data_IF_196047682880
#
_entry.id   IF_196047682880
#
_cell.length_a   1.000
_cell.length_b   1.000
_cell.length_c   1.000
_cell.angle_alpha   90.00
_cell.angle_beta   90.00
_cell.angle_gamma   90.00
#
_symmetry.space_group_name_H-M   'P 1'
#
loop_
_entity.id
_entity.type
_entity.pdbx_description
1 polymer ?
#
# COMPACT_ATOMS: atom_id res chain seq x y z
N UNK A 1 -12.38 -6.28 -21.28
CA UNK A 1 -12.38 -5.06 -20.45
C UNK A 1 -13.24 -4.93 -19.69
N UNK A 2 -13.85 -4.90 -18.37
CA UNK A 2 -14.73 -4.18 -18.04
C UNK A 2 -14.29 -3.59 -16.58
N UNK A 3 -14.31 -2.39 -16.94
CA UNK A 3 -13.58 -1.24 -15.87
C UNK A 3 -14.35 -0.55 -15.10
N UNK A 4 -14.34 0.64 -14.09
CA UNK A 4 -14.65 1.05 -13.58
C UNK A 4 -16.03 1.98 -13.93
N UNK A 5 -17.38 1.96 -13.72
CA UNK A 5 -18.44 2.60 -14.04
C UNK A 5 -18.59 2.19 -16.06
N UNK A 6 -18.28 1.20 -16.35
CA UNK A 6 -18.65 1.07 -17.42
C UNK A 6 -20.31 -0.31 -16.94
N UNK A 7 -20.89 -0.42 -18.61
CA UNK A 7 -22.22 -0.84 -17.91
C UNK A 7 -22.40 -2.52 -17.40
N UNK A 8 -20.97 -3.02 -17.76
CA UNK A 8 -21.02 -4.64 -17.35
C UNK A 8 -19.45 -4.41 -16.24
N UNK A 9 -19.33 -2.90 -15.99
CA UNK A 9 -18.10 -2.74 -15.09
C UNK A 9 -18.25 -3.02 -13.10
N UNK A 10 -17.63 -3.18 -12.67
CA UNK A 10 -17.62 -2.59 -11.11
C UNK A 10 -18.01 -0.96 -10.87
N UNK A 11 -19.38 -1.12 -9.86
CA UNK A 11 -19.38 0.59 -10.04
C UNK A 11 -18.56 0.83 -8.60
N UNK A 12 -17.49 -0.23 -7.37
CA UNK A 12 -17.30 0.31 -6.46
C UNK A 12 -15.89 -0.80 -6.38
N UNK A 13 -14.61 -0.46 -6.51
CA UNK A 13 -13.58 -1.04 -5.58
C UNK A 13 -13.23 -0.69 -4.55
N UNK A 14 -12.90 -1.85 -3.83
CA UNK A 14 -12.23 -1.39 -2.14
C UNK A 14 -11.03 -2.83 -1.90
N UNK A 15 -10.12 -1.78 -1.25
CA UNK A 15 -8.82 -2.45 -0.83
C UNK A 15 -8.11 -2.12 0.25
N UNK A 16 -6.91 -2.66 0.76
CA UNK A 16 -6.46 -2.18 2.07
C UNK A 16 -4.93 -1.96 1.27
N UNK A 17 -3.99 -2.00 1.70
CA UNK A 17 -2.53 -1.94 1.07
C UNK A 17 -1.73 -1.90 2.76
N UNK A 18 -1.01 -2.65 3.21
CA UNK A 18 -0.22 -3.20 4.46
C UNK A 18 1.23 -2.60 3.89
N UNK A 19 1.85 -1.73 4.54
CA UNK A 19 3.51 -1.47 4.35
C UNK A 19 4.09 -1.50 5.49
N UNK A 20 5.70 -2.50 5.31
CA UNK A 20 6.40 -2.79 6.55
C UNK A 20 7.58 -2.64 5.99
N UNK A 21 8.42 -2.28 6.81
CA UNK A 21 10.21 -2.70 6.24
C UNK A 21 10.35 -4.56 6.86
N UNK A 22 10.86 -5.13 5.15
CA UNK A 22 11.22 -6.86 5.67
C UNK A 22 12.47 -6.65 6.55
N UNK A 23 11.85 -7.82 7.15
CA UNK A 23 12.60 -8.07 8.27
C UNK A 23 13.96 -8.83 8.16
N UNK A 24 15.03 -8.06 7.60
CA UNK A 24 16.58 -8.14 6.95
C UNK A 24 17.23 -7.02 6.97
N UNK A 25 18.39 -7.61 7.54
CA UNK A 25 19.49 -6.86 7.65
C UNK A 25 20.05 -5.43 6.51
N UNK A 26 20.01 -6.48 5.46
CA UNK A 26 20.59 -6.14 4.24
C UNK A 26 19.35 -6.23 3.20
N UNK A 27 19.27 -5.97 1.73
CA UNK A 27 18.50 -5.56 0.76
C UNK A 27 18.10 -7.33 0.02
N UNK A 28 17.48 -7.99 0.31
CA UNK A 28 17.17 -9.51 -0.33
C UNK A 28 17.36 -9.13 -1.87
N UNK A 29 18.40 -10.20 -1.77
CA UNK A 29 18.46 -10.33 -3.75
C UNK A 29 17.22 -10.66 -4.56
N UNK A 30 17.23 -10.64 -5.92
CA UNK A 30 16.13 -10.91 -6.49
C UNK A 30 15.83 -12.43 -7.10
N UNK A 31 16.67 -13.03 -6.53
CA UNK A 31 16.16 -14.81 -6.38
C UNK A 31 15.85 -15.17 -4.92
N UNK A 32 16.30 -14.17 -3.82
CA UNK A 32 15.68 -14.36 -2.74
C UNK A 32 14.31 -13.73 -2.40
N UNK A 33 13.97 -12.62 -2.89
CA UNK A 33 12.69 -12.02 -3.73
C UNK A 33 11.46 -12.58 -4.15
N UNK A 34 11.88 -13.45 -5.27
CA UNK A 34 11.34 -14.44 -6.31
C UNK A 34 10.93 -15.63 -5.03
N UNK A 35 12.12 -15.75 -4.38
CA UNK A 35 11.59 -17.39 -3.59
C UNK A 35 10.15 -16.96 -2.34
N UNK A 36 10.58 -15.51 -1.83
CA UNK A 36 9.64 -15.00 -0.89
C UNK A 36 8.66 -14.81 -1.30
N UNK A 37 8.48 -14.41 -2.68
CA UNK A 37 6.63 -13.79 -3.13
C UNK A 37 6.20 -15.14 -3.74
N UNK A 38 6.91 -16.40 -4.04
CA UNK A 38 6.24 -17.89 -4.79
C UNK A 38 5.39 -17.96 -3.88
N UNK A 39 4.38 -16.98 -3.91
CA UNK A 39 3.33 -17.46 -3.43
C UNK A 39 2.07 -18.29 -3.74
N UNK A 40 2.16 -18.89 -5.30
CA UNK A 40 1.90 -20.25 -6.21
C UNK A 40 2.23 -20.73 -6.87
N UNK A 41 2.67 -21.94 -7.35
CA UNK A 41 3.06 -22.98 -8.01
C UNK A 41 3.27 -22.99 -9.20
N UNK A 42 1.78 -22.23 -10.08
CA UNK A 42 1.44 -22.69 -11.22
C UNK A 42 1.64 -20.89 -12.19
N UNK A 43 2.01 -20.11 -11.11
CA UNK A 43 2.58 -18.58 -11.69
C UNK A 43 3.43 -18.07 -10.71
N UNK A 44 4.45 -17.37 -11.65
CA UNK A 44 5.50 -16.70 -12.07
C UNK A 44 5.64 -15.26 -11.23
N UNK A 45 6.39 -15.15 -10.40
CA UNK A 45 6.51 -14.01 -9.65
C UNK A 45 7.57 -12.72 -10.81
N UNK A 46 6.59 -11.86 -10.89
CA UNK A 46 7.15 -10.67 -11.93
C UNK A 46 7.99 -10.04 -11.64
N UNK A 47 8.66 -9.59 -11.93
CA UNK A 47 10.47 -8.80 -11.70
C UNK A 47 10.65 -7.68 -12.89
N UNK A 48 10.45 -6.38 -12.05
CA UNK A 48 10.90 -5.30 -12.95
C UNK A 48 12.48 -4.78 -12.14
N UNK A 49 13.15 -4.53 -12.95
CA UNK A 49 14.55 -3.68 -12.73
C UNK A 49 14.50 -2.51 -12.63
N UNK A 50 13.97 -1.26 -13.65
CA UNK A 50 13.34 -0.27 -13.69
C UNK A 50 11.95 0.52 -13.62
N UNK A 51 12.40 1.60 -12.69
CA UNK A 51 12.96 2.42 -12.46
C UNK A 51 14.36 2.11 -11.39
N UNK A 52 13.19 1.01 -10.67
CA UNK A 52 14.18 0.18 -9.06
C UNK A 52 13.78 -1.05 -9.22
N UNK A 53 14.06 -2.28 -8.15
CA UNK A 53 14.06 -3.53 -8.25
C UNK A 53 12.57 -3.62 -7.46
N UNK A 54 11.83 -4.47 -8.52
CA UNK A 54 10.47 -4.44 -7.70
C UNK A 54 9.59 -5.67 -8.48
N UNK A 55 9.54 -6.82 -7.23
CA UNK A 55 9.00 -8.28 -7.29
C UNK A 55 7.13 -7.88 -6.97
N UNK A 56 6.87 -8.58 -7.79
CA UNK A 56 5.54 -8.86 -7.65
C UNK A 56 4.55 -10.02 -7.50
N UNK A 57 4.22 -10.62 -6.65
CA UNK A 57 3.82 -11.76 -6.42
C UNK A 57 2.51 -12.72 -7.88
N UNK A 58 1.94 -13.66 -7.93
CA UNK A 58 0.98 -13.79 -8.18
C UNK A 58 -0.35 -13.48 -7.35
N UNK A 59 -0.87 -12.94 -8.45
CA UNK A 59 -2.61 -12.86 -7.75
C UNK A 59 -3.40 -14.08 -6.54
N UNK A 60 -3.30 -14.07 -5.45
CA UNK A 60 -4.17 -15.47 -4.65
C UNK A 60 -5.63 -15.00 -4.24
N UNK A 61 -6.31 -15.63 -4.61
CA UNK A 61 -8.20 -15.67 -4.42
C UNK A 61 -8.15 -16.28 -3.31
N UNK A 62 -8.73 -15.28 -2.45
CA UNK A 62 -10.06 -15.84 -1.01
C UNK A 62 -11.38 -15.46 -1.37
N UNK A 63 -11.54 -17.01 -1.10
CA UNK A 63 -13.38 -17.03 -1.25
C UNK A 63 -13.87 -16.59 0.09
N UNK A 64 -15.13 -15.45 -0.13
CA UNK A 64 -15.81 -15.11 1.46
C UNK A 64 -17.19 -15.19 0.91
N UNK A 65 -17.94 -15.21 2.05
CA UNK A 65 -19.27 -14.95 1.97
C UNK A 65 -19.52 -14.61 3.37
N UNK A 66 -19.93 -12.92 3.34
CA UNK A 66 -20.05 -12.46 4.33
C UNK A 66 -20.84 -10.97 4.42
N UNK A 67 -20.84 -10.16 4.98
CA UNK A 67 -21.68 -8.55 5.05
C UNK A 67 -20.52 -7.60 4.57
N UNK A 68 -21.08 -6.60 3.74
CA UNK A 68 -20.16 -5.55 3.89
C UNK A 68 -19.88 -4.68 4.67
N UNK A 69 -19.47 -3.94 5.21
CA UNK A 69 -19.35 -2.81 6.26
C UNK A 69 -20.17 -1.82 4.84
N UNK A 70 -21.01 -0.93 6.17
CA UNK A 70 -21.85 -0.46 5.69
C UNK A 70 -22.60 1.27 6.74
N UNK A 71 -21.93 1.98 6.63
CA UNK A 71 -22.54 3.56 7.36
C UNK A 71 -24.26 3.59 8.07
N UNK A 72 -24.79 2.50 6.88
CA UNK A 72 -26.63 3.24 7.39
C UNK A 72 -26.89 1.84 8.29
N UNK A 73 -26.07 0.72 8.56
CA UNK A 73 -26.52 -0.08 9.54
C UNK A 73 -27.09 -1.46 8.45
N UNK A 74 -26.84 -1.20 7.23
CA UNK A 74 -27.48 -2.03 5.95
C UNK A 74 -27.04 -3.08 5.24
N UNK A 75 -27.92 -4.37 6.03
CA UNK A 75 -27.24 -5.64 5.90
C UNK A 75 -26.82 -6.66 4.48
N UNK A 76 -25.70 -5.85 3.65
CA UNK A 76 -25.44 -6.35 2.80
C UNK A 76 -24.65 -7.45 2.22
N UNK A 77 -25.11 -8.94 2.29
CA UNK A 77 -24.49 -10.39 2.06
C UNK A 77 -23.57 -8.81 0.49
N UNK A 78 -22.39 -9.85 0.55
CA UNK A 78 -21.79 -10.42 -0.84
C UNK A 78 -20.89 -11.36 -0.45
N UNK A 79 -20.85 -12.07 -2.10
CA UNK A 79 -20.30 -13.95 -1.58
C UNK A 79 -18.99 -13.18 -3.26
N UNK A 80 -17.83 -14.37 -3.30
CA UNK A 80 -16.94 -13.75 -4.07
C UNK A 80 -15.85 -13.77 -3.53
N UNK A 81 -14.60 -13.80 -4.47
CA UNK A 81 -13.53 -13.99 -3.95
C UNK A 81 -12.64 -12.03 -4.10
N UNK A 82 -11.83 -12.06 -2.66
CA UNK A 82 -11.17 -11.09 -2.87
C UNK A 82 -9.57 -11.36 -3.45
N UNK A 83 -8.64 -10.63 -4.31
CA UNK A 83 -8.07 -10.55 -4.73
C UNK A 83 -6.56 -9.96 -3.78
N UNK A 84 -5.97 -10.99 -3.49
CA UNK A 84 -4.47 -10.36 -2.80
C UNK A 84 -2.76 -11.15 -3.74
N UNK A 85 -2.27 -10.06 -3.47
CA UNK A 85 -0.52 -10.07 -3.51
C UNK A 85 0.14 -9.05 -2.76
N UNK A 86 1.52 -9.66 -2.73
CA UNK A 86 2.21 -8.70 -2.19
C UNK A 86 3.33 -8.39 -3.26
N UNK A 87 4.05 -7.20 -2.66
CA UNK A 87 5.30 -6.36 -3.89
C UNK A 87 6.65 -6.60 -2.58
N UNK A 88 7.42 -6.47 -3.40
CA UNK A 88 8.73 -6.05 -2.42
C UNK A 88 9.36 -5.04 -3.29
N UNK A 89 9.64 -3.80 -2.71
CA UNK A 89 10.22 -2.79 -3.40
C UNK A 89 12.04 -2.56 -3.07
N UNK A 90 12.65 -2.64 -4.02
CA UNK A 90 14.57 -3.08 -3.92
C UNK A 90 14.50 -4.45 -2.55
N UNK A 91 14.06 -5.09 -2.12
CA UNK A 91 14.30 -5.73 -1.43
C UNK A 91 13.81 -5.60 0.09
N UNK A 92 13.68 -4.90 0.16
CA UNK A 92 13.33 -3.59 1.81
C UNK A 92 12.16 -3.40 1.88
N UNK A 93 11.28 -3.25 1.29
CA UNK A 93 9.69 -2.54 1.92
C UNK A 93 8.99 -3.58 1.07
N UNK A 94 8.57 -4.36 1.79
CA UNK A 94 6.98 -5.65 1.23
C UNK A 94 5.60 -4.80 1.51
N UNK A 95 5.23 -4.73 0.91
CA UNK A 95 3.78 -4.37 0.29
C UNK A 95 2.61 -5.75 0.35
N UNK A 96 1.73 -5.79 0.93
CA UNK A 96 0.51 -6.97 0.81
C UNK A 96 -0.54 -5.91 0.73
N UNK A 97 -1.44 -6.07 -0.80
CA UNK A 97 -2.40 -5.81 -0.97
C UNK A 97 -3.89 -6.19 -0.96
N UNK A 98 -4.63 -6.09 -0.67
CA UNK A 98 -6.37 -7.37 -0.70
C UNK A 98 -7.31 -6.17 -1.60
N UNK A 99 -8.02 -6.49 -2.39
CA UNK A 99 -8.90 -5.64 -3.00
C UNK A 99 -9.98 -6.45 -3.54
N UNK A 100 -11.00 -6.13 -3.67
CA UNK A 100 -12.37 -6.48 -4.41
C UNK A 100 -12.94 -5.57 -5.34
N UNK A 101 -13.51 -6.07 -6.30
CA UNK A 101 -14.04 -5.28 -7.29
C UNK A 101 -15.81 -5.54 -6.63
N UNK A 102 -16.86 -4.60 -6.89
CA UNK A 102 -18.31 -4.89 -6.47
C UNK A 102 -19.10 -4.51 -7.93
N UNK A 103 -20.66 -5.05 -8.36
CA UNK A 103 -20.83 -4.05 -9.46
C UNK A 103 -22.00 -3.67 -8.36
N UNK A 104 -22.95 -2.78 -9.13
CA UNK A 104 -24.12 -2.04 -8.51
C UNK A 104 -25.02 -3.20 -7.93
N UNK A 105 -25.11 -4.40 -8.75
CA UNK A 105 -26.50 -5.36 -8.72
C UNK A 105 -25.83 -6.80 -8.82
N UNK A 106 -26.78 -7.68 -7.92
CA UNK A 106 -26.07 -9.04 -7.93
C UNK A 106 -27.89 -9.64 -8.13
N UNK A 107 -27.75 -11.10 -8.10
CA UNK A 107 -29.02 -12.40 -8.13
C UNK A 107 -29.46 -11.87 -6.61
N UNK A 108 -30.83 -12.06 -6.65
CA UNK A 108 -31.90 -11.96 -5.87
C UNK A 108 -31.41 -13.50 -4.41
N UNK A 109 -30.37 -13.87 -4.94
CA UNK A 109 -30.34 -14.99 -3.87
C UNK A 109 -28.93 -15.83 -4.24
N UNK A 110 -28.18 -16.08 -3.16
CA UNK A 110 -27.10 -16.41 -3.18
C UNK A 110 -27.05 -17.91 -4.79
N UNK A 111 -26.23 -17.78 -5.05
CA UNK A 111 -25.66 -18.93 -6.53
C UNK A 111 -24.47 -20.09 -6.12
N UNK A 112 -24.41 -21.04 -6.53
CA UNK A 112 -23.74 -21.75 -6.50
C UNK A 112 -22.04 -21.30 -6.64
N UNK A 113 -21.41 -22.00 -5.92
CA UNK A 113 -19.62 -21.50 -6.04
C UNK A 113 -19.01 -20.98 -7.38
N UNK A 114 -19.83 -22.09 -7.85
CA UNK A 114 -19.13 -21.95 -10.20
C UNK A 114 -19.36 -20.40 -10.55
N UNK A 115 -20.84 -20.27 -9.58
CA UNK A 115 -20.70 -18.77 -10.39
C UNK A 115 -20.11 -17.46 -10.50
N UNK A 116 -19.36 -17.61 -8.86
CA UNK A 116 -18.17 -17.03 -8.35
C UNK A 116 -17.21 -17.27 -8.71
N UNK A 117 -16.63 -18.56 -8.73
CA UNK A 117 -15.12 -18.87 -9.48
C UNK A 117 -14.99 -18.22 -10.79
N UNK A 118 -15.59 -18.17 -11.77
CA UNK A 118 -15.80 -17.29 -13.04
C UNK A 118 -15.37 -15.74 -13.34
N UNK A 119 -15.57 -15.16 -12.00
CA UNK A 119 -15.35 -13.69 -11.53
C UNK A 119 -14.51 -13.54 -10.36
N UNK A 120 -13.09 -13.64 -10.80
CA UNK A 120 -12.03 -13.34 -9.65
C UNK A 120 -11.93 -11.94 -9.23
N UNK A 121 -11.55 -11.65 -8.01
CA UNK A 121 -11.53 -10.61 -7.88
C UNK A 121 -12.79 -9.58 -7.69
N UNK A 122 -13.93 -10.64 -7.51
CA UNK A 122 -15.53 -9.67 -7.70
C UNK A 122 -15.87 -10.27 -6.55
N UNK A 123 -16.42 -9.41 -5.72
CA UNK A 123 -17.86 -9.70 -4.49
C UNK A 123 -19.34 -8.97 -5.73
N UNK A 124 -20.11 -9.86 -5.45
CA UNK A 124 -21.37 -9.92 -5.87
C UNK A 124 -22.28 -9.72 -5.08
N UNK A 125 -23.04 -8.45 -4.55
CA UNK A 125 -23.67 -8.52 -3.67
C UNK A 125 -24.76 -9.32 -3.90
N UNK A 126 -25.54 -9.86 -2.98
CA UNK A 126 -27.28 -10.43 -2.64
C UNK A 126 -28.22 -9.44 -2.89
N UNK A 127 -28.50 -9.33 -3.88
CA UNK A 127 -29.52 -7.96 -4.54
C UNK A 127 -28.92 -6.82 -4.67
N UNK A 128 -29.38 -5.31 -4.35
CA UNK A 128 -28.79 -4.38 -4.50
C UNK A 128 -27.58 -3.83 -3.90
N UNK A 129 -26.63 -3.35 -4.93
CA UNK A 129 -24.95 -2.50 -3.54
C UNK A 129 -25.58 -0.96 -3.20
N UNK A 130 -25.59 -0.57 -1.94
CA UNK A 130 -26.00 0.70 -1.80
C UNK A 130 -24.34 1.18 -1.73
N UNK A 131 -23.72 1.81 -2.69
CA UNK A 131 -22.87 1.80 -3.01
C UNK A 131 -21.88 3.31 -2.29
N UNK A 132 -22.61 4.62 -2.09
CA UNK A 132 -22.30 5.68 -1.42
C UNK A 132 -22.10 4.57 0.46
N UNK A 133 -23.05 3.81 1.05
CA UNK A 133 -23.34 3.46 2.34
C UNK A 133 -22.16 2.77 3.01
N UNK A 134 -21.94 1.74 1.73
CA UNK A 134 -20.41 0.66 1.29
C UNK A 134 -19.44 1.47 1.55
N UNK A 135 -18.94 2.30 0.58
CA UNK A 135 -18.04 2.90 0.80
C UNK A 135 -17.61 3.89 1.83
N UNK A 136 -18.46 4.92 2.75
CA UNK A 136 -18.37 5.25 4.20
C UNK A 136 -17.86 3.92 4.79
N UNK A 137 -18.94 3.58 5.21
CA UNK A 137 -18.69 1.73 5.91
C UNK A 137 -17.39 1.07 5.77
N UNK A 138 -16.99 1.26 4.95
CA UNK A 138 -15.59 0.15 4.51
C UNK A 138 -14.37 1.32 5.08
N UNK A 139 -14.57 2.30 4.75
CA UNK A 139 -13.43 3.51 4.89
C UNK A 139 -13.64 3.85 6.57
N UNK A 140 -14.91 3.46 7.42
CA UNK A 140 -14.59 3.66 9.04
C UNK A 140 -14.43 2.74 9.82
N UNK A 141 -13.96 1.21 8.81
CA UNK A 141 -13.96 0.05 9.30
C UNK A 141 -14.84 -1.02 9.60
N UNK A 142 -14.93 -1.95 9.65
CA UNK A 142 -16.03 -3.17 10.04
C UNK A 142 -16.35 -3.59 11.24
N UNK A 143 -17.61 -4.07 11.17
CA UNK A 143 -18.22 -4.95 12.55
C UNK A 143 -17.88 -6.11 12.24
N UNK A 144 -18.08 -6.88 13.99
CA UNK A 144 -18.10 -8.38 13.81
C UNK A 144 -18.72 -9.57 12.97
N UNK A 145 -18.36 -10.14 12.16
CA UNK A 145 -19.30 -10.82 10.90
C UNK A 145 -19.39 -10.25 9.59
N UNK A 146 -18.75 -8.65 9.72
CA UNK A 146 -18.61 -8.31 8.18
C UNK A 146 -17.32 -8.15 7.50
N UNK A 147 -17.00 -8.12 6.25
CA UNK A 147 -15.52 -8.46 5.50
C UNK A 147 -14.44 -7.61 6.17
N UNK A 148 -13.65 -8.39 6.85
CA UNK A 148 -12.26 -7.64 7.17
C UNK A 148 -11.40 -8.21 6.21
N UNK A 149 -11.03 -6.92 5.02
CA UNK A 149 -9.88 -7.16 4.33
C UNK A 149 -8.33 -6.98 4.59
N UNK A 150 -8.40 -6.37 5.63
CA UNK A 150 -7.02 -6.05 6.53
C UNK A 150 -6.86 -7.48 7.03
N UNK A 151 -7.64 -8.39 7.47
CA UNK A 151 -7.23 -9.20 7.75
C UNK A 151 -6.15 -10.03 6.49
N UNK A 152 -6.93 -9.83 5.14
CA UNK A 152 -6.45 -10.56 3.85
C UNK A 152 -5.39 -10.36 3.99
N UNK A 153 -4.87 -8.89 3.91
CA UNK A 153 -3.84 -8.04 3.64
C UNK A 153 -2.92 -8.93 4.34
N UNK A 154 -3.02 -8.84 5.85
CA UNK A 154 -2.27 -9.05 7.28
C UNK A 154 -1.62 -10.31 6.99
N UNK A 155 -2.66 -11.21 6.73
CA UNK A 155 -2.54 -12.79 6.99
C UNK A 155 -1.34 -13.21 5.64
N UNK A 156 -1.34 -12.72 4.73
CA UNK A 156 -0.94 -12.31 3.16
C UNK A 156 1.13 -12.14 3.97
N UNK A 157 1.21 -10.62 4.50
CA UNK A 157 2.05 -9.83 4.99
C UNK A 157 2.96 -11.24 5.87
N UNK A 158 2.15 -11.26 6.61
CA UNK A 158 2.65 -12.39 7.90
C UNK A 158 2.92 -13.91 7.64
N UNK A 159 2.55 -14.21 6.34
CA UNK A 159 2.97 -15.44 5.99
C UNK A 159 4.28 -15.26 5.37
N UNK A 160 4.47 -14.03 4.84
CA UNK A 160 5.97 -13.77 3.90
C UNK A 160 7.01 -13.25 4.97
N UNK A 161 6.93 -12.38 5.85
CA UNK A 161 7.72 -11.70 7.13
C UNK A 161 7.77 -13.21 7.71
N UNK A 162 6.85 -13.96 8.15
CA UNK A 162 7.88 -15.05 8.69
C UNK A 162 8.62 -16.56 8.27
N UNK A 163 8.99 -16.31 7.37
CA UNK A 163 9.88 -16.93 6.37
C UNK A 163 11.46 -16.90 7.31
N UNK A 164 11.49 -18.00 8.14
CA UNK A 164 12.66 -17.90 9.22
C UNK A 164 13.77 -18.46 8.22
N UNK A 165 13.64 -19.18 6.92
CA UNK A 165 14.36 -19.88 6.39
C UNK A 165 15.26 -18.56 5.66
N UNK A 166 14.66 -17.65 5.03
CA UNK A 166 15.30 -16.99 4.07
C UNK A 166 15.35 -15.04 4.94
N UNK A 167 14.97 -14.99 5.87
CA UNK A 167 15.15 -13.46 6.41
C UNK A 167 15.51 -13.68 7.79
N UNK A 168 16.55 -13.21 8.49
CA UNK A 168 17.54 -12.86 9.35
C UNK A 168 17.02 -12.40 10.70
N UNK A 169 15.96 -11.10 10.55
CA UNK A 169 15.48 -10.63 11.72
C UNK A 169 16.59 -9.68 12.22
N UNK A 170 17.60 -9.19 11.56
CA UNK A 170 18.48 -8.19 12.00
C UNK A 170 17.94 -6.67 11.44
N UNK A 171 16.45 -6.16 11.94
CA UNK A 171 16.38 -4.96 10.70
C UNK A 171 17.12 -3.53 11.52
N UNK A 172 17.72 -3.23 10.57
CA UNK A 172 18.40 -1.86 10.65
C UNK A 172 17.78 -0.77 11.64
N UNK A 173 15.97 -0.84 11.25
CA UNK A 173 15.79 0.15 11.77
C UNK A 173 14.53 0.09 12.18
N UNK A 174 13.74 -0.14 13.84
CA UNK A 174 12.33 -0.47 13.98
C UNK A 174 11.79 0.92 13.34
N UNK A 175 10.62 -0.19 12.37
CA UNK A 175 9.67 0.79 11.47
C UNK A 175 8.47 0.74 11.98
N UNK A 176 7.38 1.57 11.76
CA UNK A 176 6.16 1.25 12.50
C UNK A 176 5.53 0.86 11.23
N UNK A 177 4.67 -0.38 10.59
CA UNK A 177 3.65 -0.76 9.90
C UNK A 177 2.43 0.39 9.73
N UNK A 178 2.43 0.01 8.43
CA UNK A 178 0.71 1.40 8.07
C UNK A 178 0.28 0.43 7.04
N UNK A 179 -1.04 1.13 7.49
CA UNK A 179 -2.64 0.37 6.81
C UNK A 179 -2.97 1.82 6.00
N UNK A 180 -2.90 1.13 4.55
CA UNK A 180 -3.79 2.43 3.68
C UNK A 180 -5.19 1.64 3.23
N UNK A 181 -6.07 1.90 3.76
CA UNK A 181 -7.74 1.89 3.16
C UNK A 181 -7.99 2.41 2.12
N UNK A 182 -9.00 2.04 1.21
CA UNK A 182 -9.10 2.41 0.06
C UNK A 182 -10.31 2.26 -0.66
N UNK A 183 -10.86 3.30 -1.42
CA UNK A 183 -12.30 3.06 -2.17
C UNK A 183 -11.89 3.25 -3.22
N UNK A 184 -12.02 3.06 -4.64
CA UNK A 184 -12.27 3.54 -6.00
C UNK A 184 -13.95 3.57 -6.84
N UNK A 185 -14.33 4.92 -7.04
CA UNK A 185 -15.72 4.80 -7.47
C UNK A 185 -15.77 5.29 -8.72
N UNK A 186 -16.61 5.23 -10.28
CA UNK A 186 -16.20 6.55 -11.48
C UNK A 186 -16.65 7.59 -11.27
N UNK A 187 -15.67 8.53 -11.34
CA UNK A 187 -16.08 9.86 -11.32
C UNK A 187 -17.42 9.88 -12.65
N UNK A 188 -18.35 10.59 -11.80
CA UNK A 188 -19.54 11.39 -12.90
C UNK A 188 -19.03 12.06 -14.24
N UNK A 189 -19.89 12.29 -14.73
CA UNK A 189 -19.55 12.71 -16.53
C UNK A 189 -19.28 13.94 -16.72
N UNK A 190 -17.81 14.48 -16.81
CA UNK A 190 -17.57 15.69 -16.89
C UNK A 190 -17.03 16.49 -15.03
N UNK A 191 -17.10 15.20 -14.96
CA UNK A 191 -16.11 15.55 -12.89
C UNK A 191 -14.38 15.16 -13.25
N UNK A 192 -13.72 16.11 -13.14
CA UNK A 192 -12.08 15.25 -12.88
C UNK A 192 -12.43 14.02 -12.12
N UNK A 193 -11.31 13.32 -12.04
CA UNK A 193 -10.97 12.57 -11.12
C UNK A 193 -10.28 13.42 -10.09
N UNK A 194 -10.47 12.68 -8.84
CA UNK A 194 -10.06 13.08 -7.91
C UNK A 194 -9.90 12.19 -6.44
N UNK A 195 -9.21 12.09 -5.59
CA UNK A 195 -8.34 11.89 -4.52
C UNK A 195 -8.32 12.67 -3.37
N UNK A 196 -9.08 12.05 -2.09
CA UNK A 196 -9.52 12.45 -0.46
C UNK A 196 -8.16 11.49 0.06
N UNK A 197 -6.86 11.99 0.59
CA UNK A 197 -5.87 11.36 1.61
C UNK A 197 -6.46 11.88 3.06
N UNK A 198 -6.35 10.83 4.21
CA UNK A 198 -6.68 11.67 5.37
C UNK A 198 -6.08 10.54 6.45
N UNK A 199 -5.19 11.24 7.15
CA UNK A 199 -4.53 10.20 7.99
C UNK A 199 -5.19 9.84 9.52
N UNK A 200 -5.74 9.08 9.76
CA UNK A 200 -5.89 8.51 10.83
C UNK A 200 -5.00 7.90 11.67
N UNK A 201 -5.61 8.09 13.16
CA UNK A 201 -4.93 7.06 14.04
C UNK A 201 -4.03 5.83 13.98
N UNK A 202 -3.18 5.35 14.56
CA UNK A 202 -3.00 3.93 14.78
C UNK A 202 -2.04 3.74 13.25
N UNK A 203 -1.47 4.79 12.87
CA UNK A 203 -0.95 4.17 11.44
C UNK A 203 -2.17 4.00 10.37
N UNK A 204 -2.99 3.92 10.20
CA UNK A 204 -4.27 3.54 9.36
C UNK A 204 -4.28 4.84 8.48
N UNK A 205 -4.43 5.13 7.27
CA UNK A 205 -4.50 5.85 6.18
C UNK A 205 -6.05 5.79 5.41
N UNK A 206 -6.83 6.43 4.89
CA UNK A 206 -7.97 6.08 4.71
C UNK A 206 -7.62 7.06 3.00
N UNK A 207 -8.29 6.64 1.82
CA UNK A 207 -8.21 6.96 0.50
C UNK A 207 -9.73 6.74 0.13
N UNK A 208 -10.35 8.11 -0.53
CA UNK A 208 -11.51 7.94 -1.17
C UNK A 208 -10.95 8.49 -3.04
N UNK A 209 -11.16 7.33 -3.70
CA UNK A 209 -10.71 7.89 -5.51
C UNK A 209 -11.85 8.14 -5.93
N UNK A 210 -12.25 8.97 -6.82
CA UNK A 210 -12.94 9.15 -8.40
C UNK A 210 -12.02 9.31 -8.80
N UNK A 211 -12.08 8.16 -9.87
CA UNK A 211 -11.81 7.85 -11.11
C UNK A 211 -12.35 7.79 -12.53
N UNK A 212 -11.53 7.77 -13.76
CA UNK A 212 -12.06 7.99 -14.76
C UNK A 212 -12.67 6.53 -14.94
N UNK A 213 -13.80 6.65 -15.67
CA UNK A 213 -14.63 5.56 -16.00
C UNK A 213 -13.89 4.48 -17.31
N UNK A 214 -13.84 3.08 -16.75
CA UNK A 214 -12.85 2.33 -17.68
C UNK A 214 -11.58 2.36 -16.90
N UNK A 215 -11.46 2.79 -15.93
CA UNK A 215 -10.53 2.33 -15.05
C UNK A 215 -10.36 0.92 -14.40
N UNK A 216 -9.15 -0.36 -14.26
CA UNK A 216 -9.55 -1.19 -14.40
C UNK A 216 -9.25 -1.13 -12.42
N UNK A 217 -9.68 -2.17 -12.25
CA UNK A 217 -9.54 -2.19 -10.42
C UNK A 217 -7.99 -2.45 -10.23
N UNK A 218 -7.06 -3.48 -10.94
CA UNK A 218 -5.56 -3.69 -10.58
C UNK A 218 -5.06 -2.38 -11.07
N UNK A 219 -5.23 -1.36 -11.67
CA UNK A 219 -4.63 -0.34 -11.76
C UNK A 219 -4.81 0.72 -10.92
N UNK A 220 -6.11 0.71 -10.21
CA UNK A 220 -6.14 1.34 -8.95
C UNK A 220 -5.79 0.51 -7.83
N UNK A 221 -5.47 -0.30 -7.72
CA UNK A 221 -4.73 -0.65 -6.39
C UNK A 221 -3.46 -0.34 -7.24
N UNK A 222 -2.92 -0.24 -8.03
CA UNK A 222 -1.55 0.00 -7.80
C UNK A 222 -1.38 1.55 -7.96
N UNK A 223 -2.42 1.72 -7.95
CA UNK A 223 -1.52 3.44 -7.51
C UNK A 223 -2.14 3.73 -5.96
N UNK A 224 -3.04 2.94 -5.26
CA UNK A 224 -2.74 3.03 -3.80
C UNK A 224 -1.42 1.96 -3.45
N UNK A 225 -0.70 1.05 -3.86
CA UNK A 225 0.70 0.85 -3.15
C UNK A 225 1.11 1.90 -3.52
N UNK A 226 1.74 2.29 -5.16
CA UNK A 226 2.60 3.55 -5.09
C UNK A 226 1.81 4.81 -3.94
N UNK A 227 1.15 5.19 -3.39
CA UNK A 227 0.39 5.88 -2.47
C UNK A 227 0.72 5.82 -1.00
N UNK A 228 0.76 4.18 -0.72
CA UNK A 228 0.95 4.03 0.37
C UNK A 228 2.49 3.97 0.97
N UNK A 229 3.16 3.45 -0.25
CA UNK A 229 4.98 3.41 0.18
C UNK A 229 5.18 4.71 -0.01
N UNK A 230 4.92 5.79 -0.63
CA UNK A 230 5.59 6.90 -0.54
C UNK A 230 5.07 7.85 0.62
N UNK A 231 3.81 7.64 1.11
CA UNK A 231 3.20 7.75 2.64
C UNK A 231 4.41 7.43 3.49
N UNK A 232 4.34 5.36 3.23
CA UNK A 232 5.44 5.03 4.48
C UNK A 232 6.79 5.40 4.74
N UNK A 233 7.43 5.80 3.62
CA UNK A 233 8.21 6.49 3.53
C UNK A 233 8.83 7.87 3.88
N UNK A 234 7.84 8.81 3.99
CA UNK A 234 7.43 9.87 4.68
C UNK A 234 7.31 10.08 5.90
N UNK A 235 6.30 9.12 6.57
CA UNK A 235 6.33 9.30 7.93
C UNK A 235 7.50 8.32 8.81
N UNK A 236 7.73 7.48 7.72
CA UNK A 236 9.57 6.60 8.73
C UNK A 236 10.24 7.24 9.01
N UNK A 237 10.61 8.39 7.39
CA UNK A 237 12.06 9.25 7.62
C UNK A 237 12.06 10.05 8.74
N UNK A 238 10.46 11.22 9.30
CA UNK A 238 10.36 12.33 9.47
C UNK A 238 10.33 11.60 11.45
N UNK A 239 9.66 10.76 11.46
CA UNK A 239 9.75 9.81 12.54
C UNK A 239 10.86 9.34 13.41
N UNK A 240 11.99 9.00 12.51
CA UNK A 240 13.21 8.74 12.85
C UNK A 240 14.01 9.88 12.88
N UNK A 241 13.87 11.12 12.22
CA UNK A 241 14.44 12.12 12.79
C UNK A 241 13.66 13.58 13.46
N UNK A 242 13.08 13.05 13.97
CA UNK A 242 12.21 14.04 14.95
C UNK A 242 12.07 13.02 16.07
N UNK A 243 12.73 11.95 16.47
CA UNK A 243 13.47 10.76 17.55
C UNK A 243 14.95 11.31 18.00
N UNK A 244 15.79 12.19 16.74
CA UNK A 244 16.87 12.73 17.06
C UNK A 244 16.98 13.63 17.55
N UNK A 245 17.02 13.92 18.95
CA UNK A 245 17.31 15.47 19.62
C UNK A 245 18.83 16.14 19.15
N UNK A 246 18.54 17.24 18.41
CA UNK A 246 19.45 18.14 18.08
C UNK A 246 20.15 18.52 19.21
N UNK A 247 21.57 18.35 19.24
CA UNK A 247 22.55 18.99 20.26
C UNK A 247 23.14 18.08 22.00
N UNK A 248 22.14 16.76 21.96
CA UNK A 248 22.40 16.01 23.14
C UNK A 248 22.67 14.69 22.82
N UNK A 249 22.04 14.00 21.87
CA UNK A 249 22.47 12.96 21.41
C UNK A 249 23.79 12.37 21.20
N UNK A 250 24.76 11.65 21.85
CA UNK A 250 26.16 11.03 21.35
C UNK A 250 26.31 11.30 19.72
N UNK A 251 27.31 11.49 18.82
CA UNK A 251 27.24 11.41 17.95
C UNK A 251 27.27 10.09 16.83
N UNK A 252 27.73 9.13 17.85
CA UNK A 252 27.37 7.28 17.52
C UNK A 252 26.15 7.07 17.20
N UNK A 253 25.39 7.62 18.48
CA UNK A 253 23.92 7.47 18.31
C UNK A 253 23.15 7.70 17.17
N UNK A 254 23.51 9.12 16.81
CA UNK A 254 22.73 9.59 15.56
C UNK A 254 23.16 9.57 14.06
N UNK A 255 24.52 8.14 14.48
CA UNK A 255 25.32 8.11 12.82
C UNK A 255 24.51 6.59 12.88
N UNK A 256 23.87 6.14 13.87
CA UNK A 256 23.43 4.54 14.11
C UNK A 256 21.91 5.00 13.05
N UNK A 257 21.00 5.92 13.37
CA UNK A 257 19.91 6.29 12.69
C UNK A 257 19.98 6.88 11.20
N UNK A 258 20.72 7.42 11.25
CA UNK A 258 20.91 8.43 9.40
C UNK A 258 21.20 7.47 8.90
N UNK A 259 22.29 6.83 9.10
CA UNK A 259 22.87 6.15 8.37
C UNK A 259 22.39 4.64 7.52
N UNK A 260 21.18 4.27 8.03
CA UNK A 260 19.96 3.28 7.53
C UNK A 260 19.24 3.65 6.77
N UNK A 261 18.70 5.31 7.06
CA UNK A 261 18.26 5.97 6.53
C UNK A 261 18.34 6.38 4.92
N UNK A 262 19.64 6.75 4.60
CA UNK A 262 20.61 6.81 3.34
C UNK A 262 20.68 5.57 2.69
N UNK A 263 21.11 4.57 3.31
CA UNK A 263 21.71 3.17 2.97
C UNK A 263 20.59 2.43 2.59
N UNK A 264 19.48 2.23 3.05
CA UNK A 264 18.17 2.19 2.90
C UNK A 264 16.96 2.39 2.71
N UNK A 265 16.70 3.77 2.53
CA UNK A 265 15.32 4.26 2.65
C UNK A 265 15.38 5.04 1.26
N UNK A 266 16.54 6.18 1.27
CA UNK A 266 16.59 7.58 0.46
C UNK A 266 16.04 7.17 -1.05
N UNK A 267 16.74 5.67 -1.76
CA UNK A 267 16.91 5.72 -2.96
C UNK A 267 15.82 5.10 -3.65
N UNK A 268 14.62 4.39 -2.29
CA UNK A 268 13.52 3.99 -2.81
C UNK A 268 12.24 5.18 -3.17
N UNK A 269 12.33 6.57 -3.40
CA UNK A 269 12.03 7.60 -3.44
C UNK A 269 11.52 8.01 -5.10
N UNK A 270 10.70 7.14 -5.44
CA UNK A 270 10.31 7.40 -7.25
C UNK A 270 9.01 7.49 -7.47
N UNK A 271 8.31 8.32 -7.11
CA UNK A 271 6.94 8.89 -7.10
C UNK A 271 6.72 9.04 -8.82
N UNK A 272 5.17 8.16 -8.96
CA UNK A 272 4.90 7.93 -10.14
C UNK A 272 5.48 7.12 -10.80
N UNK A 273 6.89 6.20 -10.48
CA UNK A 273 7.57 5.64 -11.46
C UNK A 273 6.78 4.40 -11.76
N UNK A 274 5.91 4.11 -11.29
CA UNK A 274 4.59 3.24 -11.36
C UNK A 274 3.29 3.30 -11.64
N UNK A 275 2.79 4.29 -11.66
CA UNK A 275 1.66 4.84 -11.88
C UNK A 275 1.34 4.62 -13.53
N UNK A 276 -0.05 3.87 -13.36
CA UNK A 276 -0.53 3.94 -14.85
C UNK A 276 -0.53 5.46 -15.67
N UNK A 277 -0.60 5.20 -16.83
CA UNK A 277 -0.86 6.64 -17.30
C UNK A 277 -1.95 6.92 -17.49
N UNK A 278 -3.19 6.04 -17.45
CA UNK A 278 -4.11 6.87 -17.21
C UNK A 278 -4.64 7.63 -15.93
N UNK A 279 -3.92 7.48 -14.75
CA UNK A 279 -3.82 8.05 -13.49
C UNK A 279 -3.05 8.84 -13.29
N UNK A 280 -1.92 9.15 -14.19
CA UNK A 280 -0.99 10.44 -14.13
C UNK A 280 -1.22 11.71 -13.34
N UNK A 281 -2.29 12.00 -14.25
CA UNK A 281 -3.03 13.17 -14.06
C UNK A 281 -3.12 13.58 -12.55
N UNK A 282 -4.22 12.22 -11.99
CA UNK A 282 -4.62 12.35 -10.55
C UNK A 282 -3.61 12.46 -9.33
N UNK A 283 -2.34 11.96 -10.04
CA UNK A 283 -1.18 11.44 -8.90
C UNK A 283 -0.52 12.83 -9.22
N UNK A 284 -0.73 14.27 -9.96
CA UNK A 284 -0.19 15.25 -10.05
C UNK A 284 -0.63 15.84 -9.19
N UNK A 285 -2.27 16.12 -8.85
CA UNK A 285 -2.75 16.95 -8.59
C UNK A 285 -2.70 16.44 -6.84
N UNK A 286 -2.60 15.37 -6.69
CA UNK A 286 -2.32 14.94 -5.25
C UNK A 286 -0.86 15.63 -5.13
N UNK A 287 -0.16 15.29 -5.70
CA UNK A 287 1.71 16.17 -5.47
C UNK A 287 1.78 17.62 -5.47
N UNK A 288 0.60 18.54 -5.96
CA UNK A 288 0.73 20.01 -5.93
C UNK A 288 -0.20 19.96 -4.38
N UNK A 289 -1.38 19.20 -3.88
CA UNK A 289 -1.80 19.95 -2.81
C UNK A 289 -0.93 19.20 -1.54
N UNK A 290 -0.58 18.05 -1.53
CA UNK A 290 0.26 17.13 -0.19
C UNK A 290 2.19 18.05 -0.51
N UNK A 291 2.61 18.48 -1.91
CA UNK A 291 3.51 18.47 -1.52
C UNK A 291 4.46 17.28 -1.46
N UNK A 292 4.46 15.79 -1.30
CA UNK A 292 4.83 15.10 -1.25
C UNK A 292 7.00 14.84 -1.43
N UNK A 293 6.61 15.14 -3.10
CA UNK A 293 8.19 15.35 -3.00
C UNK A 293 9.14 16.27 -2.75
N UNK A 294 8.36 17.33 -2.34
CA UNK A 294 8.99 19.12 -1.60
C UNK A 294 9.43 18.44 -0.11
N UNK A 295 8.18 17.87 0.34
CA UNK A 295 8.43 16.86 2.03
C UNK A 295 9.83 15.98 2.15
N UNK A 296 10.02 15.11 1.03
CA UNK A 296 11.07 14.48 0.72
C UNK A 296 12.47 14.90 0.43
N UNK A 297 12.80 15.97 -0.19
CA UNK A 297 13.53 16.89 -0.53
C UNK A 297 14.04 17.71 0.57
N UNK A 298 13.15 17.84 1.47
CA UNK A 298 13.38 18.52 3.01
C UNK A 298 14.14 17.66 3.79
N UNK A 299 13.41 16.68 3.88
CA UNK A 299 14.21 15.69 4.56
C UNK A 299 14.86 14.77 4.14
N UNK A 300 15.45 14.67 2.96
CA UNK A 300 16.52 14.36 2.34
C UNK A 300 17.85 14.95 2.63
N UNK A 301 17.67 16.65 2.59
CA UNK A 301 18.50 17.54 3.09
C UNK A 301 18.96 17.98 4.32
N UNK A 302 18.00 17.59 5.17
CA UNK A 302 18.34 17.83 6.03
C UNK A 302 19.23 16.45 6.96
N UNK A 303 19.15 14.99 6.38
CA UNK A 303 19.35 14.02 6.73
C UNK A 303 21.38 14.63 6.34
N UNK A 304 21.40 14.85 4.75
CA UNK A 304 22.67 15.08 4.44
C UNK A 304 23.46 16.48 5.11
N UNK A 305 22.92 16.90 5.65
CA UNK A 305 23.24 18.60 6.14
C UNK A 305 23.72 18.25 7.40
N UNK A 306 23.10 17.29 8.54
CA UNK A 306 23.52 16.71 9.34
C UNK A 306 24.59 15.36 9.79
N UNK A 307 24.96 14.79 8.67
CA UNK A 307 26.09 14.06 8.17
C UNK A 307 27.06 15.36 8.04
N UNK A 308 27.04 15.71 7.30
CA UNK A 308 27.66 16.94 7.04
C UNK A 308 28.27 17.07 8.11
N UNK A 309 27.72 18.02 9.13
CA UNK A 309 28.33 19.06 10.28
C UNK A 309 28.76 17.83 11.08
N UNK A 310 28.16 16.43 11.10
CA UNK A 310 28.57 15.75 12.37
C UNK A 310 30.28 15.34 12.07
N UNK A 311 30.30 15.39 10.41
CA UNK A 311 31.84 14.69 9.75
C UNK A 311 32.74 15.90 10.16
N UNK A 312 32.20 17.03 10.08
CA UNK A 312 32.80 17.98 10.63
C UNK A 312 33.35 18.54 11.87
N UNK A 313 32.80 18.16 12.74
CA UNK A 313 32.55 18.30 14.22
C UNK A 313 33.55 16.83 14.46
N UNK A 314 33.72 15.72 14.37
CA UNK A 314 34.45 14.59 13.96
C UNK A 314 35.60 14.91 14.06
N UNK A 315 35.77 15.68 12.77
CA UNK A 315 37.43 16.30 12.42
C UNK A 315 38.32 16.90 13.00
N UNK A 316 37.61 18.02 13.44
CA UNK A 316 37.68 19.22 14.57
C UNK A 316 38.07 18.74 16.16
N UNK A 317 37.78 17.70 16.35
CA UNK A 317 37.73 16.78 17.63
C UNK A 317 39.10 15.98 17.90
N UNK A 318 39.53 15.56 16.19
CA UNK A 318 40.64 14.64 16.13
C UNK A 318 41.87 15.88 15.67
N UNK A 319 41.77 16.70 15.40
CA UNK A 319 42.49 17.99 15.09
C UNK A 319 42.99 18.12 16.82
N UNK A 320 42.38 18.75 17.54
CA UNK A 320 42.50 19.36 18.82
C UNK A 320 43.62 18.58 19.47
N UNK A 321 45.02 19.87 19.96
CA UNK A 321 45.75 18.62 20.66
C UNK A 321 45.93 18.15 21.44
#
# INVERSE_FOLDING_TARGET
MTGLGTPEGPALVCGEVRTCLLPTRDAVDEPTAVQLLRLRADERVRVSRHPNRHAVSPDVLTGVDCRLPTATGARIRAVGTVTAHAVLVEGRVLQSTAYFSAPTDGPDRRRPWGYYLVRPGTLVPVGRLAEKSVTEGFLTGHQPGELDIGSIAESLLARISRTHRLLDYDTPLNTADTALRWTAAPAADGEPASLRFTKADDGLRIVELLLPRGTEPAVAAGLCEDLALHDWLLTTVNDKLDGLRIGTDDGTAALKVLRPLVDHLLHLWMPQARVDRALRTTWEELEKDAGYTRQWNTLAQRIRDQLALRNLTRRDALAAP
#
